data_IF_154453905007
#
_entry.id   IF_154453905007
#
_cell.length_a   1.000
_cell.length_b   1.000
_cell.length_c   1.000
_cell.angle_alpha   90.00
_cell.angle_beta   90.00
_cell.angle_gamma   90.00
#
_symmetry.space_group_name_H-M   'P 1'
#
loop_
_entity.id
_entity.type
_entity.pdbx_description
1 polymer ?
#
# COMPACT_ATOMS: atom_id res chain seq x y z
N UNK A 1 -41.58 35.87 6.10
CA UNK A 1 -41.28 34.36 5.11
C UNK A 1 -41.91 34.19 3.78
N UNK A 2 -41.02 34.70 3.16
CA UNK A 2 -41.57 35.21 1.37
C UNK A 2 -41.80 33.82 0.89
N UNK A 3 -43.33 33.97 0.58
CA UNK A 3 -44.24 32.73 0.10
C UNK A 3 -43.76 32.71 -1.12
N UNK A 4 -43.73 33.62 -2.28
CA UNK A 4 -43.15 34.01 -3.06
C UNK A 4 -41.77 32.62 -3.64
N UNK A 5 -40.47 33.05 -2.62
CA UNK A 5 -39.32 31.95 -2.64
C UNK A 5 -40.08 30.59 -3.08
N UNK A 6 -40.86 30.44 -2.14
CA UNK A 6 -41.40 28.95 -1.63
C UNK A 6 -42.01 28.03 -3.01
N UNK A 7 -42.67 28.98 -3.43
CA UNK A 7 -43.77 29.13 -4.99
C UNK A 7 -42.73 28.60 -6.05
N UNK A 8 -41.73 29.33 -6.09
CA UNK A 8 -41.02 29.28 -6.77
C UNK A 8 -39.82 27.99 -6.83
N UNK A 9 -39.16 27.87 -5.68
CA UNK A 9 -38.48 26.33 -5.51
C UNK A 9 -39.58 24.94 -5.48
N UNK A 10 -40.85 25.23 -5.24
CA UNK A 10 -41.42 23.95 -6.14
C UNK A 10 -41.24 24.19 -7.74
N UNK A 11 -41.60 24.83 -8.14
CA UNK A 11 -42.00 24.78 -9.20
C UNK A 11 -40.69 24.47 -10.27
N UNK A 12 -39.38 24.59 -9.34
CA UNK A 12 -37.59 23.24 -9.82
C UNK A 12 -37.97 22.42 -9.53
N UNK A 13 -38.71 21.89 -8.48
CA UNK A 13 -38.22 20.65 -7.78
C UNK A 13 -39.69 19.92 -8.87
N UNK A 14 -40.51 20.28 -9.25
CA UNK A 14 -41.62 19.41 -9.74
C UNK A 14 -40.90 19.39 -11.29
N UNK A 15 -40.17 20.64 -11.74
CA UNK A 15 -39.44 20.76 -13.18
C UNK A 15 -38.38 19.66 -13.33
N UNK A 16 -37.59 19.23 -12.19
CA UNK A 16 -36.33 18.60 -11.91
C UNK A 16 -36.85 16.80 -11.76
N UNK A 17 -38.31 16.36 -11.62
CA UNK A 17 -38.93 15.22 -11.98
C UNK A 17 -39.10 14.59 -13.23
N UNK A 18 -38.79 15.94 -14.03
CA UNK A 18 -38.98 15.22 -15.48
C UNK A 18 -37.35 15.83 -16.18
N UNK A 19 -36.24 16.28 -15.32
CA UNK A 19 -35.14 16.65 -15.89
C UNK A 19 -34.84 14.66 -16.44
N UNK A 20 -33.99 14.92 -16.97
CA UNK A 20 -33.01 13.56 -17.34
C UNK A 20 -31.90 13.66 -16.26
N UNK A 21 -31.59 12.17 -15.61
CA UNK A 21 -30.49 12.41 -14.49
C UNK A 21 -29.07 13.20 -15.05
N UNK A 22 -29.01 13.84 -14.78
CA UNK A 22 -27.34 14.43 -14.56
C UNK A 22 -26.04 13.43 -14.21
N UNK A 23 -26.66 12.57 -13.69
CA UNK A 23 -25.78 11.38 -13.49
C UNK A 23 -25.03 10.53 -14.70
N UNK A 24 -24.21 10.59 -15.20
CA UNK A 24 -23.71 9.67 -15.97
C UNK A 24 -23.62 7.89 -15.97
N UNK A 25 -24.46 7.16 -16.50
CA UNK A 25 -24.51 6.01 -16.48
C UNK A 25 -22.69 5.28 -16.97
N UNK A 26 -22.36 6.18 -18.07
CA UNK A 26 -21.19 5.45 -18.68
C UNK A 26 -20.00 6.74 -18.28
N UNK A 27 -18.76 6.06 -18.48
CA UNK A 27 -17.45 7.44 -18.23
C UNK A 27 -17.17 7.57 -19.71
N UNK A 28 -17.19 8.84 -19.98
CA UNK A 28 -16.66 9.13 -21.16
C UNK A 28 -15.61 8.52 -21.46
N UNK A 29 -14.92 8.37 -22.61
CA UNK A 29 -13.91 8.07 -23.69
C UNK A 29 -12.45 8.86 -22.84
N UNK A 30 -12.14 10.02 -22.15
CA UNK A 30 -11.69 11.17 -22.19
C UNK A 30 -11.24 11.33 -20.79
N UNK A 31 -9.93 10.96 -20.84
CA UNK A 31 -9.52 11.48 -19.23
C UNK A 31 -8.53 12.81 -19.29
N UNK A 32 -8.43 12.97 -18.09
CA UNK A 32 -7.77 13.99 -18.28
C UNK A 32 -6.10 13.67 -18.09
N UNK A 33 -5.18 14.38 -18.70
CA UNK A 33 -3.76 14.24 -18.58
C UNK A 33 -3.20 14.09 -16.87
N UNK A 34 -3.78 14.79 -16.37
CA UNK A 34 -3.36 14.17 -14.75
C UNK A 34 -4.36 13.72 -13.68
N UNK A 35 -5.27 12.61 -14.49
CA UNK A 35 -5.88 12.00 -13.93
C UNK A 35 -5.57 10.85 -13.28
N UNK A 36 -6.07 10.74 -11.92
CA UNK A 36 -5.48 9.48 -10.54
C UNK A 36 -6.21 8.51 -10.68
N UNK A 37 -5.31 7.09 -10.63
CA UNK A 37 -6.17 6.05 -10.82
C UNK A 37 -5.59 5.29 -10.28
N UNK A 38 -5.78 3.74 -9.89
CA UNK A 38 -5.45 2.61 -9.11
C UNK A 38 -3.86 2.72 -9.19
N UNK A 39 -3.06 2.85 -8.09
CA UNK A 39 -1.56 2.53 -7.91
C UNK A 39 -0.98 1.53 -8.44
N UNK A 40 -0.38 1.86 -9.19
CA UNK A 40 0.85 0.51 -9.66
C UNK A 40 1.60 0.58 -8.84
N UNK A 41 2.23 -1.09 -8.51
CA UNK A 41 3.30 -1.47 -8.33
C UNK A 41 4.16 -2.34 -8.70
N UNK A 42 5.52 -1.76 -8.87
CA UNK A 42 6.54 -1.97 -8.78
C UNK A 42 7.24 -2.81 -7.99
N UNK A 43 6.74 -4.40 -8.16
CA UNK A 43 6.86 -5.48 -7.44
C UNK A 43 8.30 -5.85 -7.06
N UNK A 44 9.36 -5.26 -7.95
CA UNK A 44 11.00 -4.99 -8.09
C UNK A 44 11.29 -3.91 -7.15
N UNK A 45 10.79 -3.35 -7.04
CA UNK A 45 11.23 -2.06 -5.77
C UNK A 45 10.53 -2.46 -4.48
N UNK A 46 9.53 -3.07 -4.24
CA UNK A 46 8.39 -3.28 -3.28
C UNK A 46 9.43 -3.86 -1.75
N UNK A 47 9.82 -3.57 -1.06
CA UNK A 47 9.97 -4.30 -0.18
C UNK A 47 9.52 -4.94 0.97
N UNK A 48 8.12 -4.82 0.87
CA UNK A 48 7.13 -5.55 1.53
C UNK A 48 7.11 -4.44 3.14
N UNK A 49 7.62 -3.01 3.21
CA UNK A 49 7.78 -2.65 4.69
C UNK A 49 6.20 -2.14 5.25
N UNK A 50 5.05 -2.36 4.34
CA UNK A 50 4.19 -1.95 5.25
C UNK A 50 3.78 -0.13 5.03
N UNK A 51 4.56 0.60 4.62
CA UNK A 51 4.09 1.96 4.92
C UNK A 51 2.98 2.43 4.13
N UNK A 52 2.42 1.89 3.07
CA UNK A 52 1.59 2.26 2.33
C UNK A 52 0.21 1.70 2.98
N UNK A 53 0.15 0.84 4.17
CA UNK A 53 -0.91 0.11 4.73
C UNK A 53 -1.19 0.74 5.87
N UNK A 54 -0.38 1.45 6.41
CA UNK A 54 -0.25 2.68 7.89
C UNK A 54 -0.91 3.95 7.35
N UNK A 55 -0.39 3.97 6.21
CA UNK A 55 -1.33 5.47 5.63
C UNK A 55 -2.32 5.73 4.77
N UNK A 56 -2.94 4.47 4.39
CA UNK A 56 -4.09 4.91 3.57
C UNK A 56 -5.82 5.06 4.67
N UNK A 57 -5.58 6.18 4.30
CA UNK A 57 -6.53 6.80 4.84
C UNK A 57 -8.07 6.51 4.83
N UNK A 58 -8.77 5.76 3.76
CA UNK A 58 -9.65 4.41 3.15
C UNK A 58 -10.06 3.31 3.68
N UNK A 59 -8.21 3.04 4.44
CA UNK A 59 -8.31 1.30 4.46
C UNK A 59 -8.25 0.36 3.10
N UNK A 60 -7.79 0.88 1.96
CA UNK A 60 -7.93 0.46 0.87
C UNK A 60 -6.74 -0.71 1.02
N UNK A 61 -5.73 -0.52 1.37
CA UNK A 61 -4.52 -1.33 1.37
C UNK A 61 -4.66 -2.07 2.87
N UNK A 62 -4.31 -3.35 1.96
CA UNK A 62 -4.35 -4.35 3.32
C UNK A 62 -2.94 -5.53 3.19
N UNK A 63 -2.40 -5.53 4.13
CA UNK A 63 -1.74 -6.55 4.42
C UNK A 63 -1.80 -8.19 4.99
N UNK A 64 -1.30 -9.15 4.39
CA UNK A 64 -1.58 -10.39 5.01
C UNK A 64 -0.83 -11.33 5.07
N UNK A 65 -0.05 -11.88 5.68
CA UNK A 65 0.78 -13.26 6.08
C UNK A 65 0.61 -14.22 6.45
N UNK A 66 0.73 -15.09 5.29
CA UNK A 66 0.08 -16.39 5.21
C UNK A 66 1.45 -17.65 4.67
N UNK A 67 1.51 -18.55 5.42
CA UNK A 67 2.64 -19.88 4.85
C UNK A 67 3.99 -19.07 4.64
N UNK A 68 4.47 -17.89 5.26
CA UNK A 68 6.11 -17.34 4.85
C UNK A 68 5.56 -16.01 3.52
N UNK A 69 4.86 -15.72 3.50
CA UNK A 69 4.59 -14.89 2.18
C UNK A 69 3.50 -13.79 2.82
N UNK A 70 4.30 -12.70 2.50
CA UNK A 70 3.31 -11.13 2.31
C UNK A 70 2.78 -10.76 1.32
N UNK A 71 1.56 -11.13 1.39
CA UNK A 71 1.06 -10.22 0.11
C UNK A 71 0.02 -8.80 0.51
N UNK A 72 0.26 -7.89 -0.22
CA UNK A 72 -0.05 -6.22 0.00
C UNK A 72 -0.89 -6.28 -0.82
N UNK A 73 -2.06 -6.09 -0.60
CA UNK A 73 -3.37 -5.92 -1.75
C UNK A 73 -3.91 -3.92 -1.55
N UNK A 74 -4.03 -3.60 -2.64
CA UNK A 74 -5.01 -2.52 -2.67
C UNK A 74 -5.98 -2.59 -3.56
N UNK A 75 -7.81 -2.69 -2.67
CA UNK A 75 -8.79 -2.88 -3.08
C UNK A 75 -9.13 -1.11 -4.11
N UNK A 76 -9.81 -1.69 -4.87
CA UNK A 76 -9.67 -0.58 -5.59
C UNK A 76 -11.36 0.40 -5.26
N UNK A 77 -12.50 -0.69 -5.42
CA UNK A 77 -13.19 -0.21 -4.68
C UNK A 77 -13.79 0.72 -3.13
N UNK A 78 -12.26 0.60 -2.31
CA UNK A 78 -12.20 1.26 -1.62
C UNK A 78 -11.36 2.77 -1.30
N UNK A 79 -10.27 2.54 -2.70
CA UNK A 79 -9.45 3.45 -2.67
C UNK A 79 -9.99 4.60 -3.46
N UNK A 80 -9.39 5.74 -2.65
CA UNK A 80 -9.79 7.25 -2.78
C UNK A 80 -8.80 8.05 -3.81
N UNK A 81 -8.01 7.44 -4.44
CA UNK A 81 -6.98 7.75 -5.15
C UNK A 81 -6.31 9.06 -4.75
N UNK A 82 -5.81 9.27 -3.24
CA UNK A 82 -5.29 10.30 -2.83
C UNK A 82 -3.61 10.43 -3.22
N UNK A 83 -3.27 9.53 -3.16
CA UNK A 83 -1.87 8.97 -3.58
C UNK A 83 -0.53 8.57 -2.63
N UNK A 84 -1.35 8.70 -1.26
CA UNK A 84 -0.79 8.56 0.43
C UNK A 84 0.28 7.80 -0.02
N UNK A 85 0.08 6.53 -0.54
CA UNK A 85 0.49 5.44 -0.73
C UNK A 85 1.76 5.70 -1.32
N UNK A 86 2.11 6.35 -2.51
CA UNK A 86 2.95 6.55 -3.16
C UNK A 86 3.78 7.45 -2.68
N UNK A 87 3.11 8.65 -1.72
CA UNK A 87 4.56 9.36 -1.16
C UNK A 87 5.09 9.36 0.04
N UNK A 88 4.57 7.93 0.72
CA UNK A 88 4.75 7.74 1.67
C UNK A 88 6.09 6.27 1.29
N UNK A 89 6.09 5.85 0.15
CA UNK A 89 6.70 4.39 -0.16
C UNK A 89 8.38 5.06 -0.30
N UNK A 90 9.38 4.58 0.75
CA UNK A 90 10.73 4.94 0.93
C UNK A 90 11.55 4.40 -0.22
N UNK A 91 10.81 3.34 -1.11
CA UNK A 91 11.55 2.84 -2.81
C UNK A 91 10.84 3.00 -3.69
N UNK A 92 10.09 4.48 -3.68
CA UNK A 92 9.01 4.67 -4.65
C UNK A 92 8.46 3.33 -5.74
N UNK A 93 8.27 2.20 -5.11
CA UNK A 93 7.75 1.33 -5.57
C UNK A 93 6.09 1.48 -6.33
N UNK A 94 5.70 2.46 -5.97
CA UNK A 94 4.37 2.77 -6.06
C UNK A 94 3.62 3.90 -6.92
N UNK A 95 3.17 4.15 -8.11
CA UNK A 95 2.96 4.97 -8.57
C UNK A 95 1.16 5.27 -9.10
N UNK A 96 1.12 6.42 -9.20
CA UNK A 96 -0.67 6.69 -9.60
C UNK A 96 -0.14 7.36 -11.16
N UNK A 97 -0.31 6.63 -12.28
CA UNK A 97 0.05 6.50 -13.33
C UNK A 97 -1.58 6.77 -14.37
N UNK A 98 -1.43 7.57 -15.20
CA UNK A 98 -2.33 7.13 -16.59
C UNK A 98 -2.19 5.67 -16.86
N UNK A 99 -1.37 5.15 -17.12
CA UNK A 99 -1.32 3.81 -17.39
C UNK A 99 -2.25 3.02 -16.81
N UNK A 100 -2.10 3.23 -15.60
CA UNK A 100 -3.25 2.33 -14.35
C UNK A 100 -5.00 3.24 -15.43
N UNK A 101 -5.16 4.12 -15.79
CA UNK A 101 -6.92 4.55 -15.95
C UNK A 101 -7.60 3.51 -16.99
N UNK A 102 -8.42 3.36 -16.33
CA UNK A 102 -9.85 2.47 -17.04
C UNK A 102 -9.85 2.55 -18.30
N UNK A 103 -9.83 1.25 -19.26
CA UNK A 103 -9.93 1.64 -21.05
C UNK A 103 -11.13 2.55 -21.33
N UNK A 104 -11.22 3.06 -22.14
CA UNK A 104 -12.75 3.68 -22.59
C UNK A 104 -13.61 3.03 -22.83
N UNK A 105 -15.00 3.74 -22.27
CA UNK A 105 -16.22 2.78 -22.70
C UNK A 105 -15.95 2.07 -23.41
N UNK A 106 -16.49 0.72 -23.42
CA UNK A 106 -16.65 -0.58 -24.47
C UNK A 106 -15.15 -1.66 -24.45
N UNK A 107 -14.66 -1.40 -23.49
CA UNK A 107 -13.42 -2.36 -23.80
C UNK A 107 -13.14 -3.58 -22.59
N UNK A 108 -13.68 -3.32 -21.38
CA UNK A 108 -13.76 -4.25 -20.29
C UNK A 108 -15.19 -3.72 -19.41
N UNK A 109 -15.27 -5.13 -19.21
CA UNK A 109 -16.98 -5.43 -18.35
C UNK A 109 -16.32 -5.49 -17.12
N UNK A 110 -15.42 -6.24 -17.41
CA UNK A 110 -15.07 -6.46 -15.52
C UNK A 110 -14.62 -4.67 -14.77
N UNK A 111 -13.98 -3.78 -15.88
CA UNK A 111 -13.67 -2.70 -14.75
C UNK A 111 -15.33 -1.62 -14.79
N UNK A 112 -16.18 -2.15 -15.34
CA UNK A 112 -17.31 -1.84 -15.30
C UNK A 112 -18.43 -1.63 -14.21
N UNK A 113 -18.30 -3.19 -13.65
CA UNK A 113 -18.94 -4.00 -12.69
C UNK A 113 -18.15 -3.09 -11.26
N UNK A 114 -17.26 -3.11 -10.94
CA UNK A 114 -16.43 -2.66 -9.86
C UNK A 114 -16.76 -1.44 -9.53
N UNK A 115 -17.34 -0.12 -10.15
CA UNK A 115 -17.99 0.64 -9.78
C UNK A 115 -19.55 0.59 -9.40
N UNK A 116 -20.11 -0.54 -9.59
CA UNK A 116 -21.77 -0.45 -9.27
C UNK A 116 -21.61 -1.08 -8.10
N UNK A 117 -22.26 -0.01 -6.99
CA UNK A 117 -22.82 -0.38 -5.51
C UNK A 117 -23.16 -1.59 -5.67
N UNK A 118 -23.35 -2.59 -4.73
CA UNK A 118 -23.94 -3.82 -4.39
C UNK A 118 -23.32 -5.33 -5.47
N UNK A 119 -22.23 -5.33 -6.62
CA UNK A 119 -21.82 -6.65 -6.65
C UNK A 119 -20.68 -7.21 -5.45
N UNK A 120 -21.35 -8.60 -5.62
CA UNK A 120 -20.09 -9.46 -4.89
C UNK A 120 -19.26 -9.65 -4.91
N UNK A 121 -19.12 -9.53 -6.75
CA UNK A 121 -17.14 -9.78 -7.09
C UNK A 121 -16.62 -8.32 -6.74
N UNK A 122 -15.47 -8.95 -6.41
CA UNK A 122 -14.11 -8.38 -5.98
C UNK A 122 -13.67 -7.61 -7.29
N UNK A 123 -13.64 -6.22 -6.76
CA UNK A 123 -13.44 -5.10 -7.38
C UNK A 123 -11.57 -4.97 -8.15
N UNK A 124 -11.32 -4.59 -8.85
CA UNK A 124 -9.75 -4.16 -9.10
C UNK A 124 -9.07 -4.05 -7.96
N UNK A 125 -7.99 -5.03 -7.60
CA UNK A 125 -6.85 -4.74 -7.13
C UNK A 125 -5.96 -5.26 -7.62
N UNK A 126 -4.89 -4.35 -6.40
CA UNK A 126 -3.15 -4.14 -7.00
C UNK A 126 -2.17 -5.02 -6.11
N UNK A 127 -2.03 -6.28 -6.51
CA UNK A 127 -1.64 -6.87 -4.88
C UNK A 127 0.04 -7.55 -5.80
N UNK A 128 0.74 -7.77 -4.50
CA UNK A 128 2.04 -8.17 -4.72
C UNK A 128 2.23 -9.24 -3.41
N UNK A 129 2.92 -10.01 -3.73
CA UNK A 129 3.44 -11.04 -2.82
C UNK A 129 5.26 -11.46 -2.73
N UNK A 130 5.84 -11.33 -1.58
CA UNK A 130 6.68 -11.24 -1.01
C UNK A 130 6.95 -12.28 -0.03
N UNK A 131 8.59 -13.11 -0.14
CA UNK A 131 9.05 -13.94 0.68
C UNK A 131 9.27 -13.02 2.24
N UNK A 132 8.41 -13.57 3.45
CA UNK A 132 8.83 -13.37 4.67
C UNK A 132 10.25 -13.92 4.74
N UNK A 133 11.00 -13.16 5.44
CA UNK A 133 12.40 -14.03 6.24
C UNK A 133 12.17 -15.06 7.20
N UNK A 134 12.97 -15.76 7.67
CA UNK A 134 12.89 -16.91 8.23
C UNK A 134 14.20 -16.49 9.74
N UNK A 135 13.69 -17.00 10.29
CA UNK A 135 14.86 -17.10 11.63
C UNK A 135 15.97 -17.90 11.55
N UNK A 136 17.49 -16.93 11.00
CA UNK A 136 18.63 -18.10 10.98
C UNK A 136 18.73 -19.43 12.08
N UNK A 137 18.04 -18.59 13.58
CA UNK A 137 18.73 -19.80 14.64
C UNK A 137 17.15 -20.72 14.89
N UNK A 138 16.29 -20.69 14.72
CA UNK A 138 15.16 -21.12 15.37
C UNK A 138 13.99 -21.70 13.60
N UNK A 139 14.56 -20.62 12.71
CA UNK A 139 13.57 -20.95 11.57
C UNK A 139 12.11 -20.32 11.52
N UNK A 140 11.70 -19.99 12.64
CA UNK A 140 10.01 -19.01 12.64
C UNK A 140 10.50 -17.90 11.67
N UNK A 141 9.18 -18.12 11.01
CA UNK A 141 8.62 -17.11 10.21
C UNK A 141 8.53 -15.56 10.72
N UNK A 142 9.62 -14.39 10.13
CA UNK A 142 9.59 -13.36 10.74
C UNK A 142 8.91 -12.57 10.02
N UNK A 143 7.61 -11.61 11.06
CA UNK A 143 6.94 -10.21 9.78
C UNK A 143 7.76 -9.01 9.26
N UNK A 144 8.65 -9.57 8.56
CA UNK A 144 9.91 -8.69 7.84
C UNK A 144 9.96 -9.31 6.29
N UNK A 145 9.95 -8.77 5.44
CA UNK A 145 11.11 -9.81 4.00
C UNK A 145 12.19 -9.28 4.23
N UNK A 146 13.04 -10.52 3.44
CA UNK A 146 15.20 -10.46 3.10
C UNK A 146 14.84 -9.34 2.84
N UNK A 147 14.50 -8.75 1.55
CA UNK A 147 14.89 -7.58 0.79
C UNK A 147 14.66 -6.41 1.55
N UNK A 148 13.97 -5.93 2.79
CA UNK A 148 13.61 -5.38 3.52
C UNK A 148 14.69 -4.98 4.33
N UNK A 149 15.44 -5.81 5.08
CA UNK A 149 16.33 -6.31 6.09
C UNK A 149 17.58 -6.03 5.23
N UNK A 150 17.66 -5.96 3.52
CA UNK A 150 18.86 -6.02 2.60
C UNK A 150 19.26 -4.61 3.01
N UNK A 151 17.89 -3.90 2.41
CA UNK A 151 18.00 -2.44 2.09
C UNK A 151 18.32 -1.71 3.28
N UNK A 152 17.65 -2.02 4.73
CA UNK A 152 18.11 -1.24 5.61
C UNK A 152 19.87 -1.90 6.44
N UNK A 153 20.39 -3.33 5.92
CA UNK A 153 21.44 -3.47 6.23
C UNK A 153 22.46 -2.13 5.29
N UNK A 154 22.30 -1.74 4.39
CA UNK A 154 22.92 -1.14 3.37
C UNK A 154 22.92 0.40 3.80
N UNK A 155 21.81 0.76 3.98
CA UNK A 155 21.41 2.43 4.35
C UNK A 155 22.19 2.24 5.53
N UNK A 156 22.33 1.53 6.37
CA UNK A 156 22.97 1.48 7.92
C UNK A 156 24.23 1.40 7.78
N UNK A 157 24.93 0.86 6.82
CA UNK A 157 26.71 0.90 6.69
C UNK A 157 27.17 2.06 6.01
N UNK A 158 26.11 2.68 5.14
CA UNK A 158 26.50 3.89 4.49
C UNK A 158 27.03 5.11 5.26
N UNK A 159 26.24 4.90 6.53
CA UNK A 159 25.95 6.10 7.89
C UNK A 159 27.04 5.79 9.12
N UNK A 160 28.09 4.99 8.53
CA UNK A 160 28.85 4.17 9.59
C UNK A 160 30.45 4.55 8.95
N UNK A 161 31.10 5.04 9.88
CA UNK A 161 32.76 5.42 9.60
C UNK A 161 33.26 3.83 9.01
N UNK A 162 34.28 3.81 8.04
CA UNK A 162 34.90 2.72 7.36
C UNK A 162 35.45 1.92 8.62
N UNK A 163 36.12 2.20 9.71
CA UNK A 163 36.73 1.45 10.75
C UNK A 163 35.71 0.52 11.68
N UNK A 164 34.32 1.35 11.70
CA UNK A 164 33.25 0.31 12.43
C UNK A 164 32.31 -0.12 11.45
N UNK A 165 32.46 -0.38 10.25
CA UNK A 165 31.59 -0.82 8.98
C UNK A 165 31.96 -2.36 9.39
N UNK A 166 33.55 -2.55 9.43
CA UNK A 166 34.13 -3.96 9.53
C UNK A 166 33.25 -5.17 10.33
N UNK A 167 33.32 -4.19 11.69
CA UNK A 167 32.75 -5.03 12.76
C UNK A 167 31.15 -5.18 12.76
N UNK A 168 30.88 -3.95 12.16
CA UNK A 168 29.31 -4.32 12.35
C UNK A 168 28.85 -4.83 11.41
N UNK A 169 29.01 -5.42 10.20
CA UNK A 169 28.88 -5.73 8.72
C UNK A 169 28.39 -7.19 9.32
N UNK A 170 28.99 -7.95 9.81
CA UNK A 170 28.91 -9.55 10.40
C UNK A 170 28.30 -9.81 11.32
N UNK A 171 28.12 -8.56 12.51
CA UNK A 171 27.54 -8.71 13.34
C UNK A 171 25.67 -8.69 13.00
N UNK A 172 25.64 -7.05 12.45
CA UNK A 172 24.21 -6.96 12.00
C UNK A 172 23.54 -7.65 11.11
N UNK A 173 24.26 -8.80 10.16
CA UNK A 173 23.86 -9.91 9.77
C UNK A 173 23.17 -10.99 10.38
N UNK A 174 23.56 -11.34 11.10
CA UNK A 174 23.32 -12.26 12.69
C UNK A 174 22.02 -11.34 12.78
N UNK A 175 22.03 -10.32 13.28
CA UNK A 175 21.35 -9.48 14.49
C UNK A 175 19.66 -9.40 13.50
N UNK A 176 19.49 -9.13 12.29
CA UNK A 176 18.89 -8.73 11.42
C UNK A 176 17.87 -10.01 11.39
N UNK A 177 18.48 -10.66 10.52
CA UNK A 177 17.85 -11.89 10.09
C UNK A 177 17.35 -12.87 11.59
N UNK A 178 17.40 -12.63 12.80
CA UNK A 178 17.39 -13.49 13.83
C UNK A 178 16.24 -12.67 14.57
N UNK A 179 15.17 -13.55 15.01
CA UNK A 179 13.39 -13.10 15.74
C UNK A 179 13.67 -12.67 16.72
N UNK A 180 13.03 -11.89 17.77
CA UNK A 180 13.01 -11.35 18.92
C UNK A 180 13.31 -12.15 19.78
N UNK A 181 12.67 -13.20 20.43
CA UNK A 181 12.71 -14.30 21.12
C UNK A 181 14.21 -15.02 21.19
N UNK A 182 15.13 -15.06 19.99
CA UNK A 182 15.91 -15.47 19.69
C UNK A 182 17.25 -14.89 20.28
N UNK A 183 17.14 -13.50 19.85
CA UNK A 183 17.79 -12.22 20.27
C UNK A 183 17.64 -11.86 21.51
N UNK A 184 16.64 -12.23 22.24
CA UNK A 184 16.81 -12.10 23.81
C UNK A 184 17.13 -13.18 24.43
N UNK A 185 17.15 -14.38 24.06
CA UNK A 185 17.89 -15.56 24.57
C UNK A 185 19.41 -15.44 24.59
N UNK A 186 19.52 -15.22 23.19
CA UNK A 186 21.25 -15.23 22.92
C UNK A 186 21.78 -13.87 23.15
N UNK A 187 21.51 -12.96 23.43
CA UNK A 187 21.77 -11.54 23.81
C UNK A 187 22.86 -11.13 24.69
N UNK A 188 22.95 -12.13 25.78
CA UNK A 188 24.22 -12.07 26.07
C UNK A 188 25.95 -12.91 25.93
N UNK A 189 25.10 -13.86 25.29
CA UNK A 189 26.17 -14.49 24.34
C UNK A 189 26.57 -13.80 22.97
N UNK A 190 25.85 -13.08 22.50
CA UNK A 190 26.33 -12.01 21.40
C UNK A 190 27.00 -10.83 22.18
N UNK A 191 27.28 -10.60 23.08
CA UNK A 191 27.36 -9.13 23.49
C UNK A 191 26.37 -7.82 23.17
N UNK A 192 25.55 -8.70 23.10
CA UNK A 192 24.39 -7.52 22.73
C UNK A 192 23.34 -7.15 23.37
N UNK A 193 23.36 -7.20 24.86
CA UNK A 193 22.37 -6.88 25.91
C UNK A 193 23.22 -5.89 26.59
N UNK A 194 21.79 -4.73 26.19
CA UNK A 194 21.88 -3.31 27.05
C UNK A 194 22.94 -3.13 28.01
N UNK A 195 22.74 -4.06 29.01
CA UNK A 195 23.40 -4.09 30.52
C UNK A 195 25.38 -4.00 30.56
N UNK A 196 25.43 -4.31 29.06
CA UNK A 196 26.80 -4.54 29.08
C UNK A 196 27.75 -2.93 28.76
N UNK A 197 26.49 -2.20 28.63
CA UNK A 197 26.94 -0.37 28.42
C UNK A 197 26.55 0.15 29.89
N UNK A 198 26.35 -0.16 30.94
CA UNK A 198 25.92 0.44 32.55
C UNK A 198 27.34 0.00 33.53
#
# INVERSE_FOLDING_TARGET
MNIAGKLKAFGELVTNIFRKPVTVKETFGFVAENFRWLPRRDADKCTGCGACNERCSSGATCITDVNGERTISIDGLRCIFCGRCADVCPENALDLTIENTPPAPGVDPALRVSLSRGSEEPGPTVDSTLRLQKCIVCGEVMPVTGKHLDIIKERMLVNLKPDTVVIVEKDMERYLRTCISCRRKYSLEWDTHPRKFI
#
